data_IF_350989867719
#
_entry.id   IF_350989867719
#
_cell.length_a   1.000
_cell.length_b   1.000
_cell.length_c   1.000
_cell.angle_alpha   90.00
_cell.angle_beta   90.00
_cell.angle_gamma   90.00
#
_symmetry.space_group_name_H-M   'P 1'
#
loop_
_entity.id
_entity.type
_entity.pdbx_description
1 polymer ?
#
# COMPACT_ATOMS: atom_id res chain seq x y z
N UNK A 1 -16.35 -10.62 41.42
CA UNK A 1 -15.19 -10.08 40.66
C UNK A 1 -13.98 -9.64 41.43
N UNK A 2 -12.60 -10.12 41.15
CA UNK A 2 -11.56 -10.03 42.04
C UNK A 2 -11.30 -8.22 42.30
N UNK A 3 -11.58 -7.57 43.18
CA UNK A 3 -11.50 -6.42 43.09
C UNK A 3 -9.72 -6.40 43.02
N UNK A 4 -9.20 -6.15 41.98
CA UNK A 4 -8.00 -5.15 41.77
C UNK A 4 -7.82 -3.89 42.20
N UNK A 5 -7.54 -4.22 43.49
CA UNK A 5 -6.98 -2.76 44.47
C UNK A 5 -5.40 -2.46 44.06
N UNK A 6 -4.90 -1.24 43.30
CA UNK A 6 -3.78 -0.72 43.38
C UNK A 6 -2.80 -1.34 44.77
N UNK A 7 -1.94 -1.89 43.93
CA UNK A 7 -0.81 -2.22 45.44
C UNK A 7 0.13 -1.00 45.51
N UNK A 8 -0.01 -0.37 46.91
CA UNK A 8 1.62 0.26 46.86
C UNK A 8 2.31 -0.28 47.67
N UNK A 9 3.18 -0.56 47.32
CA UNK A 9 4.82 -1.81 47.56
C UNK A 9 5.75 -0.08 47.85
N UNK A 10 6.02 0.18 49.44
CA UNK A 10 7.56 0.94 49.52
C UNK A 10 8.67 -0.28 50.17
N UNK A 11 9.64 -0.13 49.11
CA UNK A 11 10.94 -0.51 49.36
C UNK A 11 12.08 0.00 49.31
N UNK A 12 12.98 0.01 50.82
CA UNK A 12 13.53 0.59 51.39
C UNK A 12 14.98 0.35 50.70
N UNK A 13 15.33 -0.85 49.97
CA UNK A 13 16.15 -1.20 49.54
C UNK A 13 16.82 -0.28 48.22
N UNK A 14 18.55 -0.27 47.18
CA UNK A 14 18.64 0.06 46.52
C UNK A 14 18.82 -0.90 45.68
N UNK A 15 17.49 -1.07 44.10
CA UNK A 15 17.10 -1.87 43.31
C UNK A 15 17.31 -0.82 41.98
N UNK A 16 17.80 -1.52 41.58
CA UNK A 16 17.44 -1.00 39.88
C UNK A 16 16.13 -1.63 39.22
N UNK A 17 15.53 0.10 39.02
CA UNK A 17 14.05 -0.19 38.48
C UNK A 17 13.89 -0.53 36.64
N UNK A 18 13.46 -0.77 35.85
CA UNK A 18 12.93 -0.22 34.81
C UNK A 18 11.45 -0.23 34.57
N UNK A 19 11.01 1.23 34.15
CA UNK A 19 9.60 1.59 34.36
C UNK A 19 9.41 1.24 32.45
N UNK A 20 7.93 0.49 32.25
CA UNK A 20 7.47 0.13 31.33
C UNK A 20 6.25 0.65 30.83
N UNK A 21 5.86 1.47 29.79
CA UNK A 21 4.78 1.69 29.43
C UNK A 21 3.69 1.23 27.98
N UNK A 22 3.10 0.10 28.58
CA UNK A 22 2.45 -0.92 27.98
C UNK A 22 1.13 -0.33 26.82
N UNK A 23 1.46 -0.31 25.26
CA UNK A 23 0.05 0.32 24.93
C UNK A 23 -1.03 -0.91 24.72
N UNK A 24 -1.91 -0.86 25.18
CA UNK A 24 -3.35 -1.55 25.12
C UNK A 24 -4.52 -0.68 23.84
N UNK A 25 -4.49 -1.86 22.96
CA UNK A 25 -5.14 -1.29 21.50
C UNK A 25 -6.06 -2.78 21.25
N UNK A 26 -7.07 -3.17 21.31
CA UNK A 26 -7.87 -4.45 21.21
C UNK A 26 -9.01 -4.14 20.34
N UNK A 27 -8.99 -4.58 19.25
CA UNK A 27 -10.50 -5.33 18.81
C UNK A 27 -11.16 -6.49 19.08
N UNK A 28 -12.39 -6.46 18.91
CA UNK A 28 -13.62 -7.06 19.76
C UNK A 28 -14.16 -6.95 18.08
N UNK A 29 -14.59 -8.02 17.55
CA UNK A 29 -15.84 -8.04 16.49
C UNK A 29 -17.07 -9.38 16.71
N UNK A 30 -17.78 -8.63 17.26
CA UNK A 30 -19.12 -9.10 17.62
C UNK A 30 -20.31 -8.95 16.49
N UNK A 31 -21.39 -9.55 16.77
CA UNK A 31 -22.44 -10.10 16.21
C UNK A 31 -23.31 -8.52 16.52
N UNK A 32 -24.28 -7.80 15.18
CA UNK A 32 -25.39 -6.80 16.42
C UNK A 32 -26.67 -7.30 17.44
N UNK A 33 -26.62 -8.15 17.99
CA UNK A 33 -27.36 -9.12 18.83
C UNK A 33 -26.53 -9.27 20.55
N UNK A 34 -25.35 -8.88 19.94
CA UNK A 34 -24.29 -9.29 21.54
C UNK A 34 -24.98 -8.40 22.54
N UNK A 35 -24.89 -8.90 23.61
CA UNK A 35 -25.81 -8.41 24.93
C UNK A 35 -24.11 -7.26 25.61
N UNK A 36 -24.62 -6.79 25.88
CA UNK A 36 -23.25 -5.77 27.02
C UNK A 36 -22.40 -6.61 27.88
N UNK A 37 -23.24 -7.35 28.55
CA UNK A 37 -22.41 -8.11 30.01
C UNK A 37 -21.81 -9.16 28.85
N UNK A 38 -22.19 -9.49 27.66
CA UNK A 38 -20.93 -10.45 27.17
C UNK A 38 -19.99 -9.82 26.18
N UNK A 39 -20.37 -8.48 26.02
CA UNK A 39 -19.70 -7.91 25.03
C UNK A 39 -18.10 -7.34 26.01
N UNK A 40 -18.63 -7.34 27.63
CA UNK A 40 -17.63 -6.62 28.58
C UNK A 40 -16.78 -8.01 29.17
N UNK A 41 -17.54 -9.00 28.66
CA UNK A 41 -16.59 -10.39 29.03
C UNK A 41 -15.19 -10.35 27.61
N UNK A 42 -16.10 -9.90 26.60
CA UNK A 42 -14.94 -10.07 25.27
C UNK A 42 -13.83 -8.99 24.91
N UNK A 43 -14.10 -7.64 25.83
CA UNK A 43 -13.54 -6.92 26.09
C UNK A 43 -12.39 -7.28 27.17
N UNK A 44 -12.31 -7.55 28.17
CA UNK A 44 -11.65 -8.28 29.40
C UNK A 44 -10.68 -9.21 28.55
N UNK A 45 -11.42 -10.75 28.04
CA UNK A 45 -10.91 -11.48 27.33
C UNK A 45 -9.55 -10.97 26.42
N UNK A 46 -10.40 -9.88 25.64
CA UNK A 46 -9.25 -9.58 24.44
C UNK A 46 -8.46 -8.80 25.09
N UNK A 47 -8.19 -8.25 26.20
CA UNK A 47 -7.25 -7.26 26.59
C UNK A 47 -6.27 -8.30 27.37
N UNK A 48 -6.71 -9.33 28.25
CA UNK A 48 -6.00 -10.54 29.13
C UNK A 48 -4.98 -11.31 28.04
N UNK A 49 -5.93 -11.60 27.01
CA UNK A 49 -5.08 -12.23 25.41
C UNK A 49 -3.68 -11.24 25.13
N UNK A 50 -4.35 -9.90 24.65
CA UNK A 50 -3.12 -8.90 24.73
C UNK A 50 -1.69 -8.83 25.80
N UNK A 51 -2.22 -8.66 27.09
CA UNK A 51 -1.25 -8.99 27.93
C UNK A 51 -0.03 -10.01 27.70
N UNK A 52 -1.06 -11.63 28.03
CA UNK A 52 -0.35 -12.48 27.59
C UNK A 52 0.59 -12.36 26.32
N UNK A 53 0.46 -12.05 25.54
CA UNK A 53 1.13 -11.79 23.85
C UNK A 53 1.92 -11.27 24.15
N UNK A 54 1.83 -9.57 24.53
CA UNK A 54 2.98 -8.80 25.28
C UNK A 54 4.09 -9.60 26.18
N UNK A 55 4.07 -10.26 27.00
CA UNK A 55 4.87 -11.37 27.87
C UNK A 55 5.59 -12.43 26.90
N UNK A 56 4.74 -12.80 25.89
CA UNK A 56 5.29 -13.60 25.14
C UNK A 56 6.75 -13.06 24.24
N UNK A 57 6.22 -11.66 23.93
CA UNK A 57 7.50 -10.79 23.02
C UNK A 57 8.32 -10.22 24.17
N UNK A 58 8.11 -10.58 25.09
CA UNK A 58 8.96 -10.41 25.98
C UNK A 58 10.12 -11.12 25.72
N UNK A 59 9.51 -12.50 26.36
CA UNK A 59 10.52 -13.43 26.40
C UNK A 59 10.99 -13.82 25.22
N UNK A 60 10.54 -13.64 23.98
CA UNK A 60 11.47 -14.05 22.79
C UNK A 60 12.41 -12.42 22.26
N UNK A 61 12.53 -11.29 22.38
CA UNK A 61 12.70 -10.82 22.57
C UNK A 61 13.72 -9.57 23.25
N UNK A 62 14.18 -9.82 24.87
CA UNK A 62 14.29 -9.62 25.68
C UNK A 62 15.94 -9.45 25.44
N UNK A 63 16.49 -8.47 25.68
CA UNK A 63 18.37 -8.21 25.26
C UNK A 63 18.77 -8.32 26.72
N UNK A 64 19.73 -8.98 27.54
CA UNK A 64 19.84 -8.98 29.15
C UNK A 64 19.09 -9.13 29.78
N UNK A 65 18.83 -7.90 31.09
CA UNK A 65 17.72 -7.62 32.09
C UNK A 65 16.43 -6.85 31.74
N UNK A 66 16.56 -6.04 30.51
CA UNK A 66 15.64 -5.04 29.97
C UNK A 66 14.25 -5.94 29.00
N UNK A 67 13.22 -5.36 29.19
CA UNK A 67 12.26 -5.93 28.16
C UNK A 67 12.11 -5.04 27.04
N UNK A 68 11.96 -5.43 25.73
CA UNK A 68 11.50 -4.35 24.76
C UNK A 68 10.44 -3.41 24.96
N UNK A 69 10.55 -2.58 24.36
CA UNK A 69 9.19 -1.72 24.23
C UNK A 69 8.21 -2.56 23.23
N UNK A 70 7.00 -2.47 23.11
CA UNK A 70 6.22 -3.42 22.04
C UNK A 70 5.00 -2.08 21.77
N UNK A 71 4.72 -2.41 20.56
CA UNK A 71 3.79 -2.00 19.85
C UNK A 71 2.72 -2.86 19.19
N UNK A 72 1.55 -2.99 19.73
CA UNK A 72 0.22 -3.76 18.74
C UNK A 72 0.02 -3.06 17.39
N UNK A 73 -0.37 -4.20 16.68
CA UNK A 73 -0.89 -4.21 14.97
C UNK A 73 -1.58 -5.17 14.65
N UNK A 74 -3.08 -4.30 14.06
CA UNK A 74 -3.90 -5.36 14.03
C UNK A 74 -3.95 -5.33 12.32
N UNK A 75 -4.18 -6.55 12.19
CA UNK A 75 -4.44 -7.24 10.38
C UNK A 75 -4.74 -7.94 10.07
N UNK A 76 -5.42 -7.56 8.84
CA UNK A 76 -6.60 -8.54 8.42
C UNK A 76 -6.13 -9.37 7.14
N UNK A 77 -6.14 -10.86 7.43
CA UNK A 77 -5.66 -11.58 6.30
C UNK A 77 -6.47 -11.64 5.34
N UNK A 78 -6.10 -11.86 3.82
CA UNK A 78 -6.14 -12.14 3.31
C UNK A 78 -8.29 -12.64 2.51
N UNK A 79 -9.30 -12.28 2.08
CA UNK A 79 -10.51 -13.16 2.20
C UNK A 79 -10.95 -13.15 3.64
N UNK A 80 -10.34 -12.75 4.76
CA UNK A 80 -10.86 -13.01 5.87
C UNK A 80 -11.35 -11.51 6.63
N UNK A 81 -12.44 -11.88 6.97
CA UNK A 81 -13.58 -10.88 7.95
C UNK A 81 -12.79 -11.31 9.65
N UNK A 82 -11.90 -11.79 9.62
CA UNK A 82 -11.31 -11.67 10.81
C UNK A 82 -10.07 -10.64 11.26
N UNK A 83 -9.83 -9.87 12.70
CA UNK A 83 -8.98 -8.93 12.65
C UNK A 83 -7.76 -10.22 13.45
N UNK A 84 -6.69 -10.13 13.19
CA UNK A 84 -5.71 -10.82 14.13
C UNK A 84 -4.20 -9.49 14.25
N UNK A 85 -4.85 -9.87 15.60
CA UNK A 85 -3.67 -8.69 16.46
C UNK A 85 -2.78 -9.34 16.83
N UNK A 86 -0.91 -8.55 16.39
CA UNK A 86 -0.08 -9.18 16.47
C UNK A 86 0.42 -7.97 17.14
N UNK A 87 1.65 -8.63 18.47
CA UNK A 87 2.31 -7.93 19.04
C UNK A 87 4.02 -7.57 18.43
N UNK A 88 4.75 -6.91 18.02
CA UNK A 88 5.90 -6.83 17.71
C UNK A 88 6.62 -5.55 18.69
N UNK A 89 8.22 -6.09 18.57
CA UNK A 89 9.23 -5.25 19.51
C UNK A 89 9.31 -3.87 18.51
N UNK A 90 9.58 -2.91 19.12
CA UNK A 90 9.88 -1.43 19.01
C UNK A 90 11.31 -1.37 18.52
N UNK A 91 11.43 -0.99 17.25
CA UNK A 91 12.63 -0.92 16.61
C UNK A 91 13.72 -1.77 15.95
N UNK A 92 12.96 -3.24 15.80
CA UNK A 92 13.20 -4.53 15.22
C UNK A 92 13.01 -4.02 13.45
N UNK A 93 13.85 -4.02 12.42
CA UNK A 93 13.65 -4.48 11.06
C UNK A 93 12.71 -5.94 10.79
N UNK A 94 12.15 -5.12 10.04
CA UNK A 94 11.35 -6.60 8.96
C UNK A 94 11.78 -7.56 9.18
N UNK A 95 13.47 -7.60 8.57
CA UNK A 95 13.79 -8.72 8.09
C UNK A 95 14.58 -9.75 9.47
N UNK A 96 14.57 -8.95 11.20
CA UNK A 96 14.50 -9.89 11.94
C UNK A 96 13.06 -10.37 12.86
N UNK A 97 12.33 -10.05 12.43
CA UNK A 97 10.40 -10.46 12.70
C UNK A 97 9.98 -11.75 11.57
N UNK A 98 11.20 -11.90 10.17
CA UNK A 98 10.55 -12.87 9.22
C UNK A 98 10.10 -14.31 10.38
N UNK A 99 11.21 -14.55 11.33
CA UNK A 99 10.71 -16.14 11.68
C UNK A 99 9.39 -15.74 12.15
N UNK A 100 8.66 -14.82 13.21
CA UNK A 100 7.49 -14.62 13.42
C UNK A 100 5.93 -14.75 12.41
N UNK A 101 6.99 -14.10 11.58
CA UNK A 101 5.96 -14.26 10.14
C UNK A 101 5.61 -15.18 9.74
N UNK A 102 6.97 -15.96 9.62
CA UNK A 102 6.61 -17.33 8.99
C UNK A 102 5.76 -18.56 10.13
N UNK A 103 5.85 -18.13 11.32
CA UNK A 103 5.02 -19.08 12.42
C UNK A 103 3.37 -18.63 12.40
N UNK A 104 2.82 -16.97 12.01
CA UNK A 104 1.74 -16.40 11.70
C UNK A 104 1.16 -17.24 10.68
N UNK A 105 2.20 -17.15 9.35
CA UNK A 105 1.38 -17.95 8.22
C UNK A 105 0.88 -19.10 8.56
N UNK A 106 2.22 -20.25 8.81
CA UNK A 106 1.60 -21.10 9.14
C UNK A 106 0.37 -21.19 9.83
N UNK A 107 0.58 -20.79 11.34
CA UNK A 107 -0.62 -20.71 12.34
C UNK A 107 -2.03 -20.46 11.18
N UNK A 108 -2.00 -19.34 10.15
CA UNK A 108 -3.23 -19.22 9.33
C UNK A 108 -3.63 -19.66 8.09
N UNK A 109 -2.65 -20.64 7.68
CA UNK A 109 -2.44 -21.32 6.93
C UNK A 109 -2.41 -20.69 5.25
N UNK A 110 -1.63 -19.62 5.73
CA UNK A 110 -1.63 -18.41 4.45
C UNK A 110 -0.15 -18.67 3.81
N UNK A 111 0.39 -18.22 2.42
CA UNK A 111 1.11 -18.97 1.46
C UNK A 111 1.68 -17.99 1.42
N UNK A 112 3.53 -18.24 1.81
CA UNK A 112 4.68 -17.77 1.87
C UNK A 112 5.10 -17.35 1.04
N UNK A 113 4.19 -16.21 0.15
CA UNK A 113 4.58 -15.50 -1.10
C UNK A 113 4.23 -14.61 -1.38
N UNK A 114 3.55 -13.74 -0.44
CA UNK A 114 3.31 -12.58 -0.19
C UNK A 114 3.18 -11.96 1.34
N UNK A 115 3.47 -11.10 1.79
CA UNK A 115 3.53 -10.31 3.15
C UNK A 115 1.61 -10.14 3.84
N UNK A 116 1.05 -10.53 4.95
CA UNK A 116 0.16 -10.26 5.29
C UNK A 116 0.72 -9.44 6.48
N UNK A 117 1.66 -10.05 7.56
CA UNK A 117 2.00 -9.76 9.01
C UNK A 117 3.16 -8.50 9.12
N UNK A 118 3.67 -7.82 7.93
CA UNK A 118 4.43 -7.11 8.04
C UNK A 118 3.87 -5.42 8.24
N UNK A 119 4.63 -4.05 9.17
CA UNK A 119 4.35 -3.04 9.53
C UNK A 119 3.28 -2.30 8.55
N UNK A 120 3.63 -2.33 7.09
CA UNK A 120 2.95 -1.65 6.05
C UNK A 120 1.63 -2.71 5.58
N UNK A 121 1.40 -3.81 6.30
CA UNK A 121 -0.07 -4.26 6.12
C UNK A 121 -0.77 -4.00 6.98
N UNK A 122 -1.09 -3.18 8.06
CA UNK A 122 -1.47 -2.91 9.31
C UNK A 122 -3.03 -2.77 8.41
N UNK A 123 -3.89 -2.97 8.85
CA UNK A 123 -5.69 -2.69 8.69
C UNK A 123 -5.71 -1.19 8.93
N UNK A 124 -5.99 -0.50 7.67
CA UNK A 124 -7.00 1.00 8.19
C UNK A 124 -7.93 1.07 8.25
N UNK A 125 -8.42 1.45 9.88
CA UNK A 125 -9.71 1.99 10.82
C UNK A 125 -10.17 3.08 9.99
N UNK A 126 -11.64 3.72 10.02
CA UNK A 126 -12.16 4.54 9.46
C UNK A 126 -11.38 5.88 9.81
N UNK A 127 -11.36 5.81 10.97
CA UNK A 127 -10.47 6.97 11.92
C UNK A 127 -8.92 7.36 11.34
N UNK A 128 -8.55 6.45 10.49
CA UNK A 128 -6.59 6.49 10.30
C UNK A 128 -7.19 6.88 8.83
N UNK A 129 -7.86 6.77 8.40
CA UNK A 129 -8.16 7.47 6.68
C UNK A 129 -8.09 8.67 6.79
N UNK A 130 -8.70 9.55 7.48
CA UNK A 130 -9.11 11.22 7.62
C UNK A 130 -7.53 11.58 8.04
N UNK A 131 -6.75 11.60 8.70
CA UNK A 131 -5.73 12.67 9.82
C UNK A 131 -4.57 12.70 8.74
N UNK A 132 -5.09 13.64 7.93
CA UNK A 132 -4.13 14.22 6.85
C UNK A 132 -3.68 13.62 5.90
N UNK A 133 -4.47 12.86 5.18
CA UNK A 133 -3.37 11.51 4.00
C UNK A 133 -4.37 12.00 2.60
N UNK A 134 -3.01 11.02 1.88
CA UNK A 134 -3.98 11.25 0.30
C UNK A 134 -4.89 10.36 0.25
N UNK A 135 -5.58 10.13 -0.82
CA UNK A 135 -7.20 9.40 -0.95
C UNK A 135 -6.55 7.96 -0.95
N UNK A 136 -7.26 7.05 0.00
CA UNK A 136 -6.59 5.54 -0.56
C UNK A 136 -7.91 4.96 -1.57
N UNK A 137 -7.61 4.17 -2.42
CA UNK A 137 -8.53 3.44 -3.29
C UNK A 137 -9.63 3.86 -3.41
N UNK A 138 -9.49 5.32 -4.48
CA UNK A 138 -10.15 6.19 -5.04
C UNK A 138 -11.10 5.28 -6.46
N UNK A 139 -10.32 3.85 -6.60
CA UNK A 139 -11.36 3.34 -7.41
C UNK A 139 -12.33 2.73 -7.00
N UNK A 140 -12.47 2.40 -5.25
CA UNK A 140 -13.47 1.54 -5.07
C UNK A 140 -14.55 2.04 -4.85
N UNK A 141 -14.75 3.82 -4.94
CA UNK A 141 -16.07 3.94 -5.13
C UNK A 141 -16.64 4.24 -6.51
N UNK A 142 -16.28 3.67 -7.52
CA UNK A 142 -16.68 4.08 -8.90
C UNK A 142 -17.85 3.05 -8.73
N UNK A 143 -19.04 3.32 -8.73
CA UNK A 143 -20.52 2.18 -8.83
C UNK A 143 -20.70 1.68 -10.64
N UNK A 144 -19.94 2.27 -11.62
CA UNK A 144 -20.68 2.20 -12.46
C UNK A 144 -19.61 0.67 -13.75
N UNK A 145 -20.43 0.14 -14.30
CA UNK A 145 -19.86 -1.07 -15.24
C UNK A 145 -19.69 -0.47 -16.34
N UNK A 146 -18.21 -0.72 -16.94
CA UNK A 146 -17.97 0.28 -17.87
C UNK A 146 -18.12 -0.33 -19.15
N UNK A 147 -18.52 -2.12 -19.36
CA UNK A 147 -18.46 -2.63 -20.37
C UNK A 147 -19.98 -3.50 -20.09
N UNK A 148 -21.03 -3.96 -20.96
CA UNK A 148 -21.26 -5.07 -21.12
C UNK A 148 -20.75 -6.02 -21.34
N UNK A 149 -20.99 -6.94 -20.67
CA UNK A 149 -20.06 -8.68 -21.01
C UNK A 149 -18.78 -8.65 -20.76
N UNK A 150 -17.95 -7.66 -20.35
CA UNK A 150 -16.54 -7.29 -19.80
C UNK A 150 -16.41 -7.74 -18.69
N UNK A 151 -14.96 -8.49 -18.21
CA UNK A 151 -14.62 -8.82 -17.48
C UNK A 151 -13.93 -8.15 -16.49
N UNK A 152 -14.18 -7.96 -15.50
CA UNK A 152 -12.84 -6.48 -14.81
C UNK A 152 -11.72 -7.47 -14.12
N UNK A 153 -10.50 -6.32 -14.27
CA UNK A 153 -9.42 -7.13 -13.71
C UNK A 153 -8.67 -5.97 -13.40
N UNK A 154 -8.75 -5.51 -11.61
CA UNK A 154 -8.06 -4.59 -10.88
C UNK A 154 -6.87 -5.00 -10.07
N UNK A 155 -6.26 -3.94 -9.84
CA UNK A 155 -4.92 -3.45 -8.59
C UNK A 155 -5.86 -4.52 -7.68
N UNK A 156 -4.69 -5.00 -6.95
CA UNK A 156 -5.00 -5.91 -5.67
C UNK A 156 -4.30 -5.67 -4.34
N UNK A 157 -4.74 -4.49 -3.53
CA UNK A 157 -4.69 -4.12 -2.13
C UNK A 157 -4.97 -2.46 -2.01
N UNK A 158 -4.28 -1.66 -1.61
CA UNK A 158 -4.22 -0.75 -1.09
C UNK A 158 -3.36 0.48 -1.87
N UNK A 159 -3.17 0.93 -2.20
CA UNK A 159 -2.69 2.68 -2.79
C UNK A 159 -3.11 3.82 -2.19
N UNK A 160 -2.55 4.76 -2.51
CA UNK A 160 -2.88 6.15 -2.44
C UNK A 160 -2.95 7.25 -3.49
N UNK A 161 -3.33 7.64 -3.52
CA UNK A 161 -3.66 8.50 -5.12
C UNK A 161 -2.70 9.94 -4.72
N UNK A 162 -1.40 9.92 -5.49
CA UNK A 162 -0.66 10.85 -5.62
C UNK A 162 -0.94 11.81 -7.02
N UNK A 163 -0.87 13.08 -7.00
CA UNK A 163 -1.09 13.84 -8.14
C UNK A 163 -0.45 15.71 -7.75
N UNK A 164 -0.76 16.21 -8.62
CA UNK A 164 0.03 17.55 -9.09
C UNK A 164 -0.34 18.67 -7.68
N UNK A 165 0.43 19.27 -7.08
CA UNK A 165 0.39 20.32 -6.38
C UNK A 165 0.27 19.65 -4.81
N UNK A 166 0.43 18.25 -4.74
CA UNK A 166 0.92 18.03 -3.29
C UNK A 166 2.25 18.42 -2.21
N UNK A 167 2.26 17.66 -1.36
CA UNK A 167 3.83 17.64 -0.63
C UNK A 167 4.39 19.24 -1.10
N UNK A 168 3.44 20.61 -1.04
CA UNK A 168 3.62 22.16 -1.08
C UNK A 168 4.62 21.80 -2.00
N UNK A 169 4.89 20.88 -3.45
CA UNK A 169 5.51 21.12 -4.47
C UNK A 169 4.45 21.39 -6.03
N UNK A 170 5.23 22.75 -6.74
CA UNK A 170 4.34 22.82 -7.67
C UNK A 170 5.26 22.08 -9.20
N UNK A 171 4.54 20.66 -9.27
CA UNK A 171 5.19 20.09 -10.43
C UNK A 171 4.24 19.94 -11.36
N UNK A 172 3.26 20.62 -11.51
CA UNK A 172 2.30 21.23 -12.59
C UNK A 172 2.39 20.99 -14.04
N UNK A 173 2.34 20.33 -14.85
CA UNK A 173 3.36 20.30 -16.63
C UNK A 173 3.96 19.29 -16.39
N UNK A 174 4.71 18.52 -15.27
CA UNK A 174 5.87 17.45 -15.95
C UNK A 174 5.85 17.13 -14.70
N UNK A 175 5.27 17.15 -13.60
CA UNK A 175 5.47 15.91 -12.75
C UNK A 175 4.93 14.64 -12.33
N UNK A 176 3.62 14.07 -13.72
CA UNK A 176 3.07 13.28 -13.85
C UNK A 176 3.63 12.03 -13.52
N UNK A 177 4.88 11.70 -14.13
CA UNK A 177 5.24 10.18 -14.01
C UNK A 177 6.04 10.00 -13.02
N UNK A 178 6.22 11.30 -11.80
CA UNK A 178 6.92 11.12 -10.59
C UNK A 178 5.75 10.85 -9.55
N UNK A 179 4.36 11.36 -10.25
CA UNK A 179 3.08 10.88 -9.53
C UNK A 179 2.53 9.77 -9.38
N UNK A 180 2.86 9.13 -10.59
CA UNK A 180 2.45 7.92 -10.77
C UNK A 180 3.18 7.14 -9.62
N UNK A 181 4.69 7.32 -10.21
CA UNK A 181 5.71 6.54 -9.41
C UNK A 181 5.60 6.64 -8.07
N UNK A 182 5.23 7.39 -7.25
CA UNK A 182 4.77 7.34 -5.79
C UNK A 182 2.95 6.76 -5.40
N UNK A 183 2.37 6.91 -6.36
CA UNK A 183 1.15 5.81 -6.26
C UNK A 183 1.83 4.62 -6.73
N UNK A 184 2.50 4.10 -7.22
CA UNK A 184 3.01 2.84 -7.26
C UNK A 184 3.73 2.24 -6.01
N UNK A 185 4.72 3.30 -5.63
CA UNK A 185 5.58 3.13 -4.55
C UNK A 185 4.82 2.93 -3.28
N UNK A 186 3.54 3.82 -3.05
CA UNK A 186 2.44 3.71 -1.85
C UNK A 186 1.85 2.22 -2.17
N UNK A 187 1.21 1.67 -3.13
CA UNK A 187 1.33 0.22 -3.12
C UNK A 187 1.92 -0.58 -2.51
N UNK A 188 3.41 -0.73 -2.62
CA UNK A 188 4.14 -2.02 -2.29
C UNK A 188 4.50 -1.43 -0.86
N UNK A 189 4.17 -0.27 -0.44
CA UNK A 189 4.51 -0.20 1.03
C UNK A 189 3.40 -0.48 1.81
N UNK A 190 1.88 -0.45 1.33
CA UNK A 190 0.24 -1.10 1.88
C UNK A 190 0.47 -2.08 1.68
N UNK A 191 1.16 -2.85 0.83
CA UNK A 191 1.22 -4.51 0.91
C UNK A 191 2.81 -5.35 1.61
N UNK A 192 3.47 -4.36 2.08
CA UNK A 192 4.30 -4.91 2.93
C UNK A 192 5.81 -4.99 2.06
N UNK A 193 5.65 -4.56 1.05
CA UNK A 193 7.28 -5.26 0.37
C UNK A 193 8.14 -3.90 0.67
N UNK A 194 8.32 -2.80 1.15
CA UNK A 194 8.94 -1.67 1.69
C UNK A 194 8.51 -1.64 2.65
N UNK A 195 9.18 -0.95 3.35
CA UNK A 195 9.16 -0.01 4.64
C UNK A 195 9.83 1.61 4.34
N UNK A 196 10.52 1.43 2.93
CA UNK A 196 10.78 3.08 2.85
C UNK A 196 10.01 3.91 1.76
N UNK A 197 10.13 4.97 2.55
CA UNK A 197 9.11 5.99 2.40
C UNK A 197 8.74 6.06 1.42
N UNK A 198 7.47 7.38 0.66
CA UNK A 198 7.19 7.48 -0.60
C UNK A 198 8.34 8.75 -1.32
N UNK A 199 9.04 8.30 -2.15
CA UNK A 199 10.20 9.41 -2.63
C UNK A 199 9.73 10.66 -3.23
N UNK A 200 10.37 11.56 -2.56
CA UNK A 200 9.99 13.18 -3.29
C UNK A 200 10.61 13.21 -4.86
N UNK A 201 10.35 14.22 -5.70
CA UNK A 201 11.03 14.34 -6.76
C UNK A 201 12.14 14.14 -7.27
N UNK A 202 13.04 14.81 -6.17
CA UNK A 202 14.14 15.25 -5.71
C UNK A 202 15.07 13.87 -5.71
N UNK A 203 14.61 12.99 -5.06
CA UNK A 203 14.88 11.90 -4.72
C UNK A 203 15.19 11.02 -5.74
N UNK A 204 13.67 11.17 -6.48
CA UNK A 204 13.59 10.37 -7.83
C UNK A 204 14.63 10.43 -8.68
N UNK A 205 14.88 11.97 -9.03
CA UNK A 205 15.73 12.49 -10.09
C UNK A 205 17.32 11.99 -9.24
N UNK A 206 17.51 11.92 -8.14
CA UNK A 206 18.66 11.64 -7.36
C UNK A 206 19.06 9.83 -8.10
N UNK A 207 17.96 8.97 -7.36
CA UNK A 207 18.13 7.67 -8.19
C UNK A 207 18.52 7.53 -9.74
N UNK A 208 18.12 8.53 -10.55
CA UNK A 208 18.30 8.10 -11.95
C UNK A 208 19.47 8.62 -12.05
N UNK A 209 20.17 9.68 -11.17
CA UNK A 209 21.60 9.77 -11.43
C UNK A 209 22.44 8.59 -11.13
N UNK A 210 22.12 8.11 -10.36
CA UNK A 210 22.79 7.45 -8.84
C UNK A 210 22.71 5.82 -10.06
N UNK A 211 22.11 5.23 -10.59
CA UNK A 211 21.96 4.27 -11.81
C UNK A 211 23.01 4.50 -13.16
N UNK A 212 22.65 5.85 -13.09
CA UNK A 212 23.85 6.69 -14.58
C UNK A 212 23.07 6.68 -15.86
N UNK A 213 21.69 7.07 -15.51
CA UNK A 213 20.57 7.28 -16.92
C UNK A 213 20.65 8.71 -16.92
N UNK A 214 20.97 9.66 -16.00
CA UNK A 214 20.99 11.06 -16.22
C UNK A 214 22.15 11.56 -15.62
N UNK A 215 22.52 12.90 -15.85
CA UNK A 215 23.66 13.80 -15.33
C UNK A 215 23.40 14.44 -14.59
N UNK A 216 24.10 14.85 -13.09
CA UNK A 216 24.27 15.08 -11.92
C UNK A 216 22.89 16.90 -12.11
N UNK A 217 22.94 17.46 -13.57
CA UNK A 217 22.12 18.44 -13.34
C UNK A 217 21.00 18.23 -13.71
N UNK A 218 20.51 16.84 -13.68
CA UNK A 218 18.79 16.75 -13.74
C UNK A 218 18.47 16.74 -12.38
N UNK A 219 19.03 16.58 -11.26
CA UNK A 219 18.34 16.70 -9.81
C UNK A 219 18.21 18.31 -9.74
N UNK A 220 16.98 18.64 -9.20
CA UNK A 220 16.16 19.59 -8.82
C UNK A 220 15.76 20.43 -10.82
N UNK A 221 15.73 19.83 -11.51
CA UNK A 221 15.60 20.31 -12.54
C UNK A 221 13.75 20.20 -12.44
N UNK A 222 12.96 20.40 -13.80
CA UNK A 222 10.86 20.29 -13.73
C UNK A 222 11.49 19.32 -15.49
N UNK A 223 12.22 18.43 -15.36
CA UNK A 223 12.62 17.51 -16.46
C UNK A 223 11.65 16.37 -16.42
N UNK A 224 10.63 15.94 -17.71
CA UNK A 224 9.61 14.77 -17.27
C UNK A 224 10.56 14.05 -17.54
N UNK A 225 10.20 12.30 -16.94
CA UNK A 225 10.77 10.83 -17.29
C UNK A 225 9.46 10.30 -17.69
N UNK A 226 9.97 9.02 -17.85
CA UNK A 226 9.09 8.17 -18.68
C UNK A 226 9.03 6.93 -18.09
N UNK A 227 8.34 5.83 -18.59
CA UNK A 227 7.98 4.71 -18.01
C UNK A 227 9.97 3.34 -17.80
N UNK A 228 10.53 3.60 -18.57
CA UNK A 228 11.67 2.99 -18.42
C UNK A 228 12.16 3.76 -16.72
N UNK A 229 12.11 5.17 -16.97
CA UNK A 229 12.97 5.94 -16.00
C UNK A 229 12.29 5.31 -14.72
N UNK A 230 10.68 5.46 -14.90
CA UNK A 230 10.01 4.95 -13.68
C UNK A 230 10.14 3.54 -13.36
N UNK A 231 10.77 2.52 -14.08
CA UNK A 231 11.27 1.28 -13.57
C UNK A 231 12.77 0.91 -13.26
N UNK A 232 13.62 1.83 -13.48
CA UNK A 232 15.03 2.21 -12.46
C UNK A 232 14.91 2.88 -11.64
N UNK A 233 13.95 3.50 -11.16
CA UNK A 233 13.49 4.08 -9.81
C UNK A 233 13.14 3.12 -8.64
N UNK A 234 12.26 2.25 -9.44
CA UNK A 234 11.64 1.54 -8.65
C UNK A 234 12.38 -0.03 -8.19
N UNK A 235 13.42 -0.05 -9.04
CA UNK A 235 14.58 -1.34 -8.61
C UNK A 235 15.66 -0.67 -7.86
N UNK A 236 15.63 0.67 -8.05
CA UNK A 236 16.99 1.09 -7.10
C UNK A 236 16.07 2.00 -5.83
N UNK A 237 15.22 2.16 -6.06
CA UNK A 237 14.66 2.62 -4.75
C UNK A 237 14.02 1.44 -3.54
N UNK A 238 13.67 0.54 -3.88
CA UNK A 238 12.71 -0.21 -3.47
C UNK A 238 12.88 -1.52 -3.41
N UNK A 239 13.90 -2.25 -4.64
CA UNK A 239 14.21 -3.22 -5.31
C UNK A 239 13.07 -4.23 -5.87
N UNK A 240 12.40 -3.32 -6.67
CA UNK A 240 11.10 -4.04 -7.31
C UNK A 240 11.25 -4.11 -8.84
N UNK A 241 11.80 -4.88 -9.23
CA UNK A 241 11.56 -5.32 -10.97
C UNK A 241 10.55 -4.80 -11.95
N UNK A 242 10.48 -4.29 -13.16
CA UNK A 242 9.32 -3.78 -14.06
C UNK A 242 9.14 -4.83 -14.90
N UNK A 243 8.34 -4.89 -15.78
CA UNK A 243 8.39 -5.62 -17.03
C UNK A 243 7.63 -4.47 -18.07
N UNK A 244 8.88 -4.04 -19.08
CA UNK A 244 8.08 -2.73 -19.76
C UNK A 244 7.54 -3.72 -21.09
N UNK A 245 6.40 -2.77 -21.32
CA UNK A 245 5.01 -3.23 -22.33
C UNK A 245 5.38 -2.21 -23.52
N UNK A 246 5.70 -2.44 -24.66
CA UNK A 246 5.95 -1.20 -25.41
C UNK A 246 4.50 -1.07 -26.80
N UNK A 247 4.02 -0.09 -27.24
CA UNK A 247 2.58 -0.48 -28.14
C UNK A 247 2.90 1.14 -29.16
N UNK A 248 3.05 0.68 -30.21
CA UNK A 248 3.90 1.53 -30.91
C UNK A 248 3.06 2.47 -31.46
N UNK A 249 1.43 1.99 -31.43
CA UNK A 249 0.16 3.35 -31.62
C UNK A 249 -0.85 3.24 -30.90
N UNK A 250 -1.20 4.40 -30.24
CA UNK A 250 -2.27 4.34 -29.56
C UNK A 250 -3.80 3.68 -29.87
N UNK A 251 -3.60 3.51 -30.96
CA UNK A 251 -4.88 2.77 -31.58
C UNK A 251 -4.78 1.11 -31.22
N UNK A 252 -3.60 0.51 -30.95
CA UNK A 252 -3.06 -0.63 -30.86
C UNK A 252 -3.20 -0.53 -28.84
N UNK A 253 -3.53 -0.04 -28.78
CA UNK A 253 -3.48 -0.33 -26.83
C UNK A 253 -4.76 -1.71 -26.65
N UNK A 254 -5.83 -1.72 -27.60
CA UNK A 254 -6.56 -2.21 -27.18
C UNK A 254 -6.07 -3.85 -27.19
N UNK A 255 -4.67 -4.28 -28.20
CA UNK A 255 -4.21 -5.34 -28.05
C UNK A 255 -3.14 -5.81 -26.81
N UNK A 256 -3.09 -5.21 -26.04
CA UNK A 256 -2.57 -5.37 -24.83
C UNK A 256 -3.92 -5.53 -23.59
N UNK A 257 -5.17 -5.23 -23.80
CA UNK A 257 -5.96 -5.59 -23.02
C UNK A 257 -6.07 -7.16 -22.64
N UNK A 258 -5.65 -8.25 -22.92
CA UNK A 258 -5.44 -9.63 -22.46
C UNK A 258 -3.89 -9.94 -21.33
N UNK A 259 -3.07 -9.10 -22.20
CA UNK A 259 -1.72 -8.79 -21.12
C UNK A 259 -2.24 -8.29 -19.70
N UNK A 260 -2.66 -6.85 -19.91
CA UNK A 260 -3.11 -6.35 -18.93
C UNK A 260 -3.69 -7.07 -17.54
N UNK A 261 -4.58 -7.52 -18.39
CA UNK A 261 -6.13 -8.72 -17.15
C UNK A 261 -5.19 -9.84 -16.87
N UNK A 262 -4.04 -10.26 -17.72
CA UNK A 262 -3.02 -11.48 -16.94
C UNK A 262 -2.65 -10.74 -15.60
N UNK A 263 -2.14 -9.77 -16.00
CA UNK A 263 -1.17 -8.81 -14.94
C UNK A 263 -1.64 -8.24 -13.54
N UNK A 264 -2.89 -7.91 -13.57
CA UNK A 264 -3.83 -7.87 -12.74
C UNK A 264 -4.17 -9.03 -11.85
N UNK A 265 -4.38 -9.90 -12.53
CA UNK A 265 -4.97 -11.13 -12.07
C UNK A 265 -3.45 -11.58 -11.22
N UNK A 266 -2.41 -11.88 -11.65
CA UNK A 266 -1.43 -12.30 -11.35
C UNK A 266 -0.17 -11.54 -10.56
N UNK A 267 0.00 -10.45 -10.69
CA UNK A 267 -0.02 -9.25 -9.91
C UNK A 267 -0.27 -8.29 -9.61
N UNK A 268 -1.33 -7.91 -9.68
CA UNK A 268 -2.12 -7.17 -8.87
C UNK A 268 -1.65 -5.38 -8.73
N UNK A 269 -0.59 -5.10 -9.19
CA UNK A 269 -0.02 -3.94 -9.12
C UNK A 269 -0.40 -3.03 -9.88
N UNK A 270 -0.80 -1.79 -9.56
CA UNK A 270 -0.75 -0.86 -10.65
C UNK A 270 0.15 -0.55 -11.74
N UNK A 271 -0.44 0.07 -12.44
CA UNK A 271 0.82 0.69 -14.25
C UNK A 271 1.10 1.83 -14.16
N UNK A 272 1.93 2.23 -14.55
CA UNK A 272 2.10 3.03 -14.91
C UNK A 272 2.13 3.40 -16.68
N UNK A 273 1.50 4.17 -17.20
CA UNK A 273 1.73 4.39 -18.47
C UNK A 273 2.59 5.61 -19.50
N UNK A 274 3.10 6.08 -19.78
CA UNK A 274 3.50 7.33 -20.54
C UNK A 274 3.29 7.37 -21.69
N UNK A 275 2.69 8.40 -22.79
CA UNK A 275 2.50 8.77 -23.94
C UNK A 275 2.97 10.02 -24.54
N UNK A 276 4.33 9.88 -24.88
CA UNK A 276 4.92 11.49 -24.99
C UNK A 276 5.46 12.08 -23.96
N UNK A 277 4.70 13.13 -23.38
CA UNK A 277 5.00 14.17 -22.16
C UNK A 277 3.93 14.05 -21.37
N UNK A 278 3.16 12.74 -21.31
CA UNK A 278 1.58 12.30 -20.34
C UNK A 278 2.17 11.23 -20.08
N UNK A 279 2.11 11.19 -18.65
CA UNK A 279 1.90 10.13 -18.00
C UNK A 279 0.27 9.71 -17.00
N UNK A 280 0.07 8.52 -17.15
CA UNK A 280 -1.29 8.39 -16.14
C UNK A 280 -1.08 6.98 -15.53
N UNK A 281 -1.54 6.52 -14.17
CA UNK A 281 -1.91 5.21 -13.67
C UNK A 281 -2.99 4.33 -14.00
N UNK A 282 -3.09 3.45 -14.43
CA UNK A 282 -4.03 1.87 -15.33
C UNK A 282 -4.02 1.27 -13.39
N UNK A 283 -5.09 1.32 -13.36
CA UNK A 283 -5.58 0.66 -12.04
C UNK A 283 -6.46 -0.73 -12.37
N UNK A 284 -6.53 -1.20 -13.52
CA UNK A 284 -7.27 -2.17 -13.97
C UNK A 284 -7.51 -1.88 -15.32
N UNK A 285 -8.42 -3.01 -15.94
CA UNK A 285 -8.66 -3.23 -17.42
C UNK A 285 -10.27 -3.95 -17.05
N UNK A 286 -11.29 -3.42 -17.67
CA UNK A 286 -12.44 -4.33 -18.03
C UNK A 286 -12.41 -5.18 -19.76
N UNK A 287 -12.28 -6.34 -19.69
CA UNK A 287 -11.85 -7.05 -21.22
C UNK A 287 -12.70 -7.84 -21.21
N UNK A 288 -13.48 -7.73 -22.64
CA UNK A 288 -14.46 -8.92 -23.19
C UNK A 288 -13.06 -9.37 -24.09
N UNK A 289 -13.35 -11.29 -23.52
CA UNK A 289 -12.56 -11.90 -24.61
C UNK A 289 -12.83 -12.10 -25.35
N UNK A 290 -14.49 -12.18 -26.23
CA UNK A 290 -14.59 -12.70 -26.90
C UNK A 290 -14.94 -11.52 -28.30
N UNK A 291 -14.82 -10.24 -27.93
CA UNK A 291 -14.96 -9.01 -29.12
C UNK A 291 -13.50 -8.29 -28.60
N UNK A 292 -12.81 -8.43 -27.80
CA UNK A 292 -11.50 -7.86 -27.79
C UNK A 292 -11.84 -6.51 -27.21
N UNK A 293 -12.73 -6.12 -27.23
CA UNK A 293 -13.37 -4.72 -26.38
C UNK A 293 -12.11 -4.40 -25.07
N UNK A 294 -11.73 -3.46 -25.20
CA UNK A 294 -10.97 -3.11 -23.33
C UNK A 294 -11.40 -1.76 -23.00
N UNK A 295 -11.92 -1.21 -21.53
CA UNK A 295 -11.61 -0.18 -21.18
C UNK A 295 -10.43 -0.30 -19.99
N UNK A 296 -10.01 1.23 -19.32
CA UNK A 296 -8.81 1.27 -19.07
C UNK A 296 -9.09 2.18 -17.73
N UNK A 297 -9.42 1.61 -16.46
CA UNK A 297 -9.41 2.15 -15.20
C UNK A 297 -8.52 3.31 -15.32
N UNK A 298 -8.61 4.70 -15.26
CA UNK A 298 -7.30 5.06 -14.95
C UNK A 298 -7.33 6.51 -13.64
N UNK A 299 -6.20 6.51 -12.93
CA UNK A 299 -6.38 7.47 -12.00
C UNK A 299 -5.19 8.43 -12.70
N UNK A 300 -5.35 9.51 -12.68
CA UNK A 300 -4.90 10.82 -13.55
C UNK A 300 -3.87 11.67 -12.57
N UNK A 301 -3.10 11.75 -12.69
CA UNK A 301 -2.14 12.10 -12.14
C UNK A 301 -2.11 14.03 -12.14
N UNK A 302 -2.34 14.14 -12.78
CA UNK A 302 -2.58 16.02 -13.49
C UNK A 302 -3.62 16.74 -12.29
N UNK A 303 -3.99 15.68 -11.48
CA UNK A 303 -5.61 16.75 -10.82
C UNK A 303 -4.40 17.42 -9.78
N UNK A 304 -5.22 19.22 -9.94
CA UNK A 304 -4.42 20.18 -8.93
C UNK A 304 -5.05 20.27 -7.79
N UNK A 305 -6.14 19.84 -7.83
CA UNK A 305 -7.51 20.33 -6.29
C UNK A 305 -7.22 19.71 -5.12
N UNK A 306 -8.00 19.92 -4.53
CA UNK A 306 -8.37 19.39 -2.71
C UNK A 306 -7.94 17.86 -3.08
N UNK A 307 -8.07 16.97 -1.84
CA UNK A 307 -8.59 15.58 -1.76
C UNK A 307 -9.79 15.31 -1.21
N UNK A 308 -10.67 15.93 -2.56
CA UNK A 308 -12.13 15.89 -3.17
C UNK A 308 -12.32 14.71 -3.26
N UNK A 309 -12.60 13.78 -3.19
CA UNK A 309 -12.89 12.42 -3.11
C UNK A 309 -14.10 12.55 -4.86
N UNK A 310 -15.23 13.38 -4.28
CA UNK A 310 -16.57 13.90 -5.11
C UNK A 310 -16.07 14.27 -6.28
N UNK A 311 -15.28 15.36 -6.38
CA UNK A 311 -14.66 16.62 -7.69
C UNK A 311 -13.67 15.15 -8.59
N UNK A 312 -12.89 14.40 -7.51
CA UNK A 312 -11.94 13.14 -8.82
C UNK A 312 -13.29 12.66 -9.04
N UNK A 313 -13.75 11.71 -8.64
CA UNK A 313 -14.63 10.79 -9.25
C UNK A 313 -15.63 11.58 -10.61
N UNK A 314 -16.15 12.53 -10.31
CA UNK A 314 -17.21 13.00 -11.26
C UNK A 314 -16.84 14.02 -12.28
N UNK A 315 -15.54 14.27 -12.36
CA UNK A 315 -14.78 14.41 -13.49
C UNK A 315 -14.12 13.51 -13.94
N UNK A 316 -14.19 12.48 -13.10
CA UNK A 316 -13.21 11.11 -14.19
C UNK A 316 -12.03 11.33 -14.15
N UNK A 317 -11.15 12.01 -12.87
CA UNK A 317 -9.57 11.81 -12.74
C UNK A 317 -9.68 10.12 -12.03
N UNK A 318 -10.49 9.98 -11.47
CA UNK A 318 -10.28 8.23 -11.42
C UNK A 318 -11.68 7.60 -11.84
N UNK A 319 -11.29 6.79 -13.28
CA UNK A 319 -12.63 6.73 -13.81
C UNK A 319 -12.18 5.68 -15.36
N UNK A 320 -13.05 4.68 -15.64
CA UNK A 320 -12.79 4.02 -16.61
C UNK A 320 -12.90 4.75 -18.17
N UNK A 321 -11.78 4.73 -19.16
CA UNK A 321 -11.58 5.29 -19.86
C UNK A 321 -11.47 4.60 -21.44
N UNK A 322 -12.58 4.91 -22.26
CA UNK A 322 -12.49 4.03 -23.55
C UNK A 322 -11.23 4.07 -24.40
N UNK A 323 -11.20 3.78 -25.71
CA UNK A 323 -9.79 3.58 -26.47
C UNK A 323 -9.84 5.41 -27.24
N UNK A 324 -10.66 6.24 -27.24
CA UNK A 324 -10.71 7.54 -27.72
C UNK A 324 -10.14 8.61 -26.63
N UNK A 325 -9.69 8.00 -25.33
CA UNK A 325 -8.83 8.71 -24.48
C UNK A 325 -7.32 8.54 -25.19
N UNK A 326 -6.76 7.97 -25.90
CA UNK A 326 -5.74 7.73 -26.39
C UNK A 326 -5.50 8.56 -27.45
N UNK A 327 -4.35 9.10 -27.51
CA UNK A 327 -3.99 9.53 -28.87
C UNK A 327 -3.43 8.16 -29.22
N UNK A 328 -4.26 8.31 -30.85
CA UNK A 328 -4.32 7.36 -31.62
C UNK A 328 -3.07 6.99 -32.48
N UNK A 329 -2.21 8.21 -32.72
CA UNK A 329 -0.55 7.80 -33.28
C UNK A 329 0.41 8.36 -32.32
N UNK A 330 0.50 8.38 -30.71
CA UNK A 330 1.51 8.11 -30.02
C UNK A 330 1.46 7.05 -29.70
N UNK A 331 3.32 6.56 -29.66
CA UNK A 331 4.14 6.03 -28.78
C UNK A 331 3.37 5.88 -27.32
N UNK A 332 3.35 4.29 -26.68
CA UNK A 332 2.93 4.58 -25.45
C UNK A 332 3.91 3.25 -24.73
N UNK A 333 4.73 3.65 -23.65
CA UNK A 333 4.99 2.61 -22.69
C UNK A 333 4.41 2.71 -21.39
N UNK A 334 4.67 0.99 -20.71
CA UNK A 334 3.51 1.22 -19.63
C UNK A 334 4.75 -0.11 -18.97
N UNK A 335 5.02 0.62 -17.95
CA UNK A 335 5.89 0.11 -16.95
C UNK A 335 4.89 -0.87 -15.63
N UNK A 336 4.88 -2.02 -15.66
CA UNK A 336 4.03 -3.19 -14.90
C UNK A 336 5.44 -3.98 -14.03
N UNK A 337 5.30 -3.16 -12.78
CA UNK A 337 5.68 -3.16 -11.62
C UNK A 337 5.24 -5.14 -11.19
N UNK A 338 6.59 -5.83 -10.77
CA UNK A 338 6.15 -7.59 -10.32
C UNK A 338 6.46 -7.20 -9.08
N UNK A 339 5.56 -8.18 -8.23
CA UNK A 339 6.08 -8.40 -6.81
C UNK A 339 7.43 -9.62 -6.72
N UNK A 340 7.70 -8.57 -5.58
CA UNK A 340 8.45 -9.56 -4.98
C UNK A 340 8.10 -11.03 -4.24
N UNK A 341 8.61 -12.43 -4.07
CA UNK A 341 8.75 -13.42 -3.40
C UNK A 341 9.11 -12.98 -2.21
N UNK A 342 8.79 -12.72 -1.16
CA UNK A 342 8.87 -12.51 0.32
C UNK A 342 7.58 -12.39 1.33
N UNK A 343 8.04 -12.43 2.33
CA UNK A 343 6.79 -12.69 3.79
C UNK A 343 6.72 -11.35 4.47
#
# INVERSE_FOLDING_TARGET
GTLCAPIIQHNLEKFQAVTLTLPVDVCCQVTADTTVLTLGQYMTTAICNQLRAMQDCFVQYVEGDVPPKVQVFHFQPWKSTAIVSVIYPEGKSEEKLESRRRELHSLFCLPLSRPVFRRGNVSLFPEDINQNGYLINPHQYINTQPMKDGQQYLVQGLYSYHHYMQDRFDDNMWGCAYRSLQTLVSWFRFQGYTDKPIPTHREIQQALVDVGDKEPKFVGSRQWIGSMEVSYCLDHLIGVTSRIAFVSEGSELATKGRELAQHFQIQGTPVMIGGGVLAHTILGVDFNEVTGDVKFLILDPHYTGAEDLKVILEKGWCGWKGMDFWDKKAHYNMCLPQRPKVI
#
